data_IF_477719382690
#
_entry.id   IF_477719382690
#
_cell.length_a   1.000
_cell.length_b   1.000
_cell.length_c   1.000
_cell.angle_alpha   90.00
_cell.angle_beta   90.00
_cell.angle_gamma   90.00
#
_symmetry.space_group_name_H-M   'P 1'
#
loop_
_entity.id
_entity.type
_entity.pdbx_description
1 polymer ?
#
# COMPACT_ATOMS: atom_id res chain seq x y z
N UNK A 1 4.69 20.53 20.00
CA UNK A 1 3.74 19.87 20.94
C UNK A 1 4.05 17.93 20.65
N UNK A 2 4.66 17.72 19.41
CA UNK A 2 4.56 16.38 18.90
C UNK A 2 5.59 15.78 19.84
N UNK A 3 6.58 16.17 19.93
CA UNK A 3 7.87 15.18 20.81
C UNK A 3 7.24 14.94 21.85
N UNK A 4 6.97 15.97 22.78
CA UNK A 4 5.73 15.64 24.02
C UNK A 4 4.97 14.59 24.73
N UNK A 5 4.17 14.46 23.14
CA UNK A 5 2.90 13.99 23.35
C UNK A 5 3.66 12.60 22.93
N UNK A 6 4.62 12.06 22.18
CA UNK A 6 5.60 10.60 21.99
C UNK A 6 6.20 10.18 23.51
N UNK A 7 6.50 11.08 24.01
CA UNK A 7 6.99 11.09 25.21
C UNK A 7 6.22 10.52 26.38
N UNK A 8 5.29 11.38 26.41
CA UNK A 8 3.43 10.44 27.16
C UNK A 8 3.28 9.23 26.93
N UNK A 9 3.05 9.41 25.86
CA UNK A 9 2.52 7.94 24.91
C UNK A 9 3.67 6.44 25.38
N UNK A 10 5.18 6.86 25.15
CA UNK A 10 6.43 6.34 25.47
C UNK A 10 6.14 5.50 27.18
N UNK A 11 5.97 6.24 27.79
CA UNK A 11 5.75 6.29 29.44
C UNK A 11 4.56 5.63 29.68
N UNK A 12 3.61 5.92 28.95
CA UNK A 12 2.29 4.84 29.33
C UNK A 12 2.42 3.27 28.98
N UNK A 13 3.25 3.46 27.66
CA UNK A 13 3.02 2.14 26.66
C UNK A 13 4.38 1.04 27.81
N UNK A 14 5.34 2.07 28.79
CA UNK A 14 6.57 1.38 29.22
C UNK A 14 5.65 0.94 31.09
N UNK A 15 4.62 1.65 31.51
CA UNK A 15 3.77 1.47 32.69
C UNK A 15 3.17 0.25 32.24
N UNK A 16 2.18 -0.05 31.18
CA UNK A 16 1.54 -1.27 31.26
C UNK A 16 1.83 -2.18 30.63
N UNK A 17 2.69 -2.04 29.49
CA UNK A 17 3.59 -3.42 29.35
C UNK A 17 4.57 -4.10 30.58
N UNK A 18 5.22 -2.96 31.53
CA UNK A 18 6.11 -3.29 32.33
C UNK A 18 4.86 -4.24 33.58
N UNK A 19 3.70 -3.62 33.71
CA UNK A 19 2.57 -4.24 34.44
C UNK A 19 2.54 -5.40 34.08
N UNK A 20 2.04 -6.00 32.98
CA UNK A 20 1.90 -6.70 32.34
C UNK A 20 3.04 -7.98 32.77
N UNK A 21 4.05 -7.61 31.96
CA UNK A 21 5.21 -8.58 32.20
C UNK A 21 5.20 -9.17 33.77
N UNK A 22 4.78 -7.74 34.69
CA UNK A 22 5.25 -7.99 36.02
C UNK A 22 4.30 -9.58 36.63
N UNK A 23 2.92 -9.23 36.14
CA UNK A 23 1.91 -9.98 36.57
C UNK A 23 2.21 -11.40 35.56
N UNK A 24 2.54 -11.47 34.35
CA UNK A 24 2.71 -12.87 33.86
C UNK A 24 4.36 -13.63 34.55
N UNK A 25 5.36 -12.59 34.86
CA UNK A 25 6.12 -13.24 35.52
C UNK A 25 6.31 -13.58 37.15
N UNK A 26 5.14 -12.63 38.08
CA UNK A 26 4.57 -13.24 39.31
C UNK A 26 3.77 -14.51 39.40
N UNK A 27 3.39 -14.69 38.06
CA UNK A 27 2.36 -16.18 38.09
C UNK A 27 3.26 -17.13 38.21
N UNK A 28 4.41 -16.95 37.98
CA UNK A 28 5.87 -18.31 38.23
C UNK A 28 6.15 -18.27 39.30
N UNK A 29 6.40 -17.12 39.93
CA UNK A 29 6.65 -17.15 41.35
C UNK A 29 5.68 -17.80 42.59
N UNK A 30 6.21 -18.82 43.52
CA UNK A 30 5.21 -19.91 44.76
C UNK A 30 4.94 -18.80 45.43
N UNK A 31 3.94 -18.87 46.12
CA UNK A 31 3.35 -18.36 47.15
C UNK A 31 2.35 -17.31 47.03
N UNK A 32 1.43 -17.07 45.45
CA UNK A 32 0.51 -16.23 45.50
C UNK A 32 0.36 -14.98 45.78
N UNK A 33 1.57 -14.36 46.16
CA UNK A 33 1.78 -13.10 46.47
C UNK A 33 2.51 -12.12 45.45
N UNK A 34 1.51 -10.96 44.59
CA UNK A 34 2.33 -10.25 43.63
C UNK A 34 3.73 -9.75 43.92
N UNK A 35 4.52 -9.89 42.94
CA UNK A 35 5.62 -9.38 42.68
C UNK A 35 5.59 -8.09 42.10
N UNK A 36 5.84 -6.84 42.04
CA UNK A 36 6.59 -5.95 40.83
C UNK A 36 7.49 -5.93 40.31
N UNK A 37 8.28 -6.91 40.93
CA UNK A 37 9.98 -7.19 40.33
C UNK A 37 10.16 -8.43 40.59
N UNK A 38 11.64 -8.63 40.98
CA UNK A 38 12.50 -9.64 41.12
C UNK A 38 12.18 -9.67 42.68
N UNK A 39 11.93 -11.07 43.57
CA UNK A 39 11.76 -10.93 45.17
C UNK A 39 13.16 -10.06 45.44
N UNK A 40 14.24 -10.14 45.00
CA UNK A 40 15.59 -9.70 45.55
C UNK A 40 15.35 -8.15 45.27
N UNK A 41 14.57 -7.42 44.47
CA UNK A 41 14.37 -5.85 44.49
C UNK A 41 13.35 -5.99 45.94
N UNK A 42 12.21 -6.26 45.86
CA UNK A 42 11.33 -6.65 46.12
C UNK A 42 11.41 -6.07 48.12
N UNK A 43 12.58 -7.13 48.18
CA UNK A 43 13.74 -7.35 49.77
C UNK A 43 13.85 -6.37 50.11
N UNK A 44 14.50 -5.36 49.10
CA UNK A 44 15.39 -4.11 49.24
C UNK A 44 14.49 -3.05 49.92
N UNK A 45 13.15 -2.99 49.73
CA UNK A 45 12.54 -2.05 50.33
C UNK A 45 11.51 -2.85 51.70
N UNK A 46 11.61 -1.78 52.88
CA UNK A 46 10.75 -1.75 54.22
C UNK A 46 9.25 -2.01 53.90
N UNK A 47 9.09 -1.82 53.12
CA UNK A 47 7.37 -1.95 52.76
C UNK A 47 7.24 -2.01 51.22
N UNK A 48 6.00 -3.06 51.00
CA UNK A 48 5.69 -3.73 49.65
C UNK A 48 5.08 -2.80 48.52
N UNK A 49 4.23 -1.53 49.22
CA UNK A 49 3.92 -0.38 48.60
C UNK A 49 5.55 0.34 47.64
N UNK A 50 6.48 0.62 48.77
CA UNK A 50 7.47 1.13 47.99
C UNK A 50 8.11 0.68 46.73
N UNK A 51 7.90 -0.70 47.03
CA UNK A 51 8.90 -1.18 45.39
C UNK A 51 8.21 -1.05 44.30
N UNK A 52 6.62 -1.09 44.38
CA UNK A 52 5.85 -0.85 43.34
C UNK A 52 5.66 0.24 43.04
N UNK A 53 5.87 1.25 43.50
CA UNK A 53 6.26 2.83 42.98
C UNK A 53 7.73 3.02 42.26
N UNK A 54 9.05 2.48 42.76
CA UNK A 54 10.41 2.49 41.83
C UNK A 54 9.94 1.05 41.08
N UNK A 55 9.22 0.29 41.10
CA UNK A 55 9.01 -0.51 39.60
C UNK A 55 8.30 0.36 38.76
N UNK A 56 7.06 1.43 38.87
CA UNK A 56 6.44 2.06 37.87
C UNK A 56 7.20 2.64 37.57
N UNK A 57 8.65 3.82 38.32
CA UNK A 57 9.55 4.53 37.98
C UNK A 57 10.34 4.11 37.24
N UNK A 58 10.60 3.09 37.08
CA UNK A 58 11.64 1.94 35.99
C UNK A 58 10.96 1.72 34.81
N UNK A 59 9.83 0.84 34.69
CA UNK A 59 9.27 0.65 33.78
C UNK A 59 8.72 2.11 33.06
N UNK A 60 8.67 3.13 33.73
CA UNK A 60 8.61 4.52 32.98
C UNK A 60 9.54 4.90 32.31
N UNK A 61 10.47 4.72 33.02
CA UNK A 61 11.86 4.93 32.14
C UNK A 61 12.40 4.21 31.28
N UNK A 62 11.75 2.94 30.94
CA UNK A 62 12.21 2.08 30.25
C UNK A 62 11.35 2.42 29.15
N UNK A 63 10.34 2.94 29.06
CA UNK A 63 8.86 3.30 27.97
C UNK A 63 9.64 4.71 27.19
N UNK A 64 9.84 5.51 27.99
CA UNK A 64 10.98 7.00 27.37
C UNK A 64 12.17 6.52 27.34
N UNK A 65 13.16 5.56 27.56
CA UNK A 65 14.46 5.16 26.50
C UNK A 65 13.68 4.37 25.74
N UNK A 66 13.04 3.56 25.31
CA UNK A 66 12.92 3.81 23.54
C UNK A 66 11.78 4.12 22.57
N UNK A 67 11.47 5.27 23.17
CA UNK A 67 10.81 6.55 22.78
C UNK A 67 11.99 7.11 22.58
N UNK A 68 13.02 7.70 22.89
CA UNK A 68 14.10 8.43 22.96
C UNK A 68 14.84 7.65 22.15
N UNK A 69 15.17 5.89 21.98
CA UNK A 69 15.90 5.67 20.99
C UNK A 69 15.67 5.31 19.57
N UNK A 70 13.92 5.61 19.70
CA UNK A 70 13.18 5.45 18.46
C UNK A 70 13.79 6.89 17.57
N UNK A 71 13.85 7.76 18.26
CA UNK A 71 14.43 8.77 16.98
C UNK A 71 15.76 8.23 16.52
N UNK A 72 16.03 7.40 16.57
CA UNK A 72 17.50 6.86 16.17
C UNK A 72 17.00 7.04 14.57
N UNK A 73 15.67 6.20 14.45
CA UNK A 73 14.76 5.91 12.49
C UNK A 73 14.14 6.97 12.00
N UNK A 74 14.76 8.14 12.70
CA UNK A 74 14.18 9.92 11.80
C UNK A 74 15.26 10.20 11.20
N UNK A 75 16.63 9.75 11.44
CA UNK A 75 18.06 9.88 10.56
C UNK A 75 17.82 9.72 9.10
N UNK A 76 17.24 10.46 8.05
CA UNK A 76 16.88 9.93 6.35
C UNK A 76 18.38 8.83 6.45
N UNK A 77 19.43 9.76 6.20
CA UNK A 77 21.08 9.07 5.52
C UNK A 77 21.30 7.98 5.88
N UNK A 78 20.57 7.05 6.72
CA UNK A 78 21.20 5.95 7.66
C UNK A 78 20.08 4.82 6.64
N UNK A 79 20.53 3.73 6.33
CA UNK A 79 20.41 2.22 6.25
C UNK A 79 19.15 1.66 7.60
N UNK A 80 18.62 1.25 7.17
CA UNK A 80 17.34 0.73 8.31
C UNK A 80 17.92 -0.32 8.75
N UNK A 81 18.82 -1.00 8.31
CA UNK A 81 19.98 -2.25 9.26
C UNK A 81 20.59 -1.25 9.93
N UNK A 82 21.21 -0.50 9.35
CA UNK A 82 22.07 0.40 10.50
C UNK A 82 21.26 1.26 11.77
N UNK A 83 20.68 2.02 11.19
CA UNK A 83 19.49 2.45 12.22
C UNK A 83 19.16 1.66 13.39
N UNK A 84 18.58 0.04 12.58
CA UNK A 84 18.06 -0.92 13.96
C UNK A 84 18.85 -1.53 14.75
N UNK A 85 20.69 -1.56 14.00
CA UNK A 85 21.37 -1.92 14.85
C UNK A 85 21.58 -1.33 15.89
N UNK A 86 22.24 0.07 15.71
CA UNK A 86 22.58 0.86 16.75
C UNK A 86 21.37 1.03 17.67
N UNK A 87 20.14 1.10 17.32
CA UNK A 87 18.87 1.20 18.82
C UNK A 87 19.03 -0.42 19.00
N UNK A 88 19.47 -1.51 18.47
CA UNK A 88 19.74 -2.71 19.54
C UNK A 88 20.47 -2.46 20.47
N UNK A 89 22.29 -1.86 19.76
CA UNK A 89 23.16 -1.45 20.71
C UNK A 89 23.22 -0.76 22.35
N UNK A 90 22.07 0.45 21.53
CA UNK A 90 21.91 1.45 22.50
C UNK A 90 21.04 1.00 23.80
N UNK A 91 19.96 0.30 23.18
CA UNK A 91 18.84 -0.48 24.27
C UNK A 91 19.23 -1.25 25.18
N UNK A 92 20.35 -2.19 24.50
CA UNK A 92 20.78 -3.15 24.90
C UNK A 92 22.28 -2.62 26.18
N UNK A 93 22.70 -1.87 25.75
CA UNK A 93 23.45 -1.47 26.80
C UNK A 93 23.08 -1.20 28.33
N UNK A 94 21.84 -0.23 27.80
CA UNK A 94 21.01 0.55 28.63
C UNK A 94 20.45 -0.34 29.64
N UNK A 95 19.72 -1.23 29.31
CA UNK A 95 18.92 -2.32 29.79
C UNK A 95 19.82 -3.07 30.61
N UNK A 96 21.46 -3.34 30.44
CA UNK A 96 22.08 -4.51 31.15
C UNK A 96 22.25 -3.13 32.41
N UNK A 97 22.64 -2.28 31.80
CA UNK A 97 23.06 -0.91 33.20
C UNK A 97 21.73 -1.14 34.57
N UNK A 98 20.22 -1.35 33.90
CA UNK A 98 19.09 -1.30 34.74
C UNK A 98 19.17 -2.79 35.34
N UNK A 99 19.47 -4.14 34.70
CA UNK A 99 19.93 -5.35 35.32
C UNK A 99 20.67 -5.07 36.44
N UNK A 100 21.77 -4.51 36.10
CA UNK A 100 22.77 -4.32 37.58
C UNK A 100 22.33 -3.59 38.70
N UNK A 101 21.76 -2.33 38.64
CA UNK A 101 21.37 -1.74 39.48
C UNK A 101 20.08 -2.08 40.24
N UNK A 102 19.05 -2.93 39.83
CA UNK A 102 17.73 -3.18 40.31
C UNK A 102 18.16 -4.66 40.37
N UNK A 103 19.45 -5.23 40.52
CA UNK A 103 19.04 -7.14 40.92
C UNK A 103 18.51 -7.16 40.50
N UNK A 104 17.47 -7.61 39.30
CA UNK A 104 17.13 -8.29 38.74
C UNK A 104 16.94 -9.96 38.09
N UNK A 105 18.84 -9.86 38.01
CA UNK A 105 18.93 -11.41 38.04
C UNK A 105 20.36 -11.27 38.19
N UNK A 106 21.01 -12.54 38.48
CA UNK A 106 22.33 -12.59 38.58
C UNK A 106 23.64 -12.12 37.39
N UNK A 107 24.65 -11.25 37.97
CA UNK A 107 24.85 -10.86 36.90
C UNK A 107 26.29 -12.20 35.86
N UNK A 108 25.54 -12.99 36.16
CA UNK A 108 26.26 -14.59 35.11
C UNK A 108 26.10 -14.37 34.21
N UNK A 109 26.98 -14.85 33.26
CA UNK A 109 26.65 -15.56 31.61
C UNK A 109 26.02 -15.71 31.16
N UNK A 110 25.49 -16.90 31.93
CA UNK A 110 24.31 -17.36 31.64
C UNK A 110 22.86 -16.86 31.65
N UNK A 111 22.90 -15.91 32.94
CA UNK A 111 21.49 -15.21 32.74
C UNK A 111 21.82 -13.95 31.72
N UNK A 112 22.93 -13.30 31.74
CA UNK A 112 23.12 -12.33 30.68
C UNK A 112 22.62 -12.85 29.05
N UNK A 113 23.21 -14.46 29.20
CA UNK A 113 22.94 -14.95 27.51
C UNK A 113 21.36 -15.14 26.89
N UNK A 114 20.98 -15.31 27.96
CA UNK A 114 19.43 -15.62 27.83
C UNK A 114 18.81 -14.34 27.27
N UNK A 115 18.93 -13.29 28.51
CA UNK A 115 18.32 -11.76 27.94
C UNK A 115 18.92 -11.51 26.82
N UNK A 116 20.12 -11.52 26.13
CA UNK A 116 20.64 -10.86 25.01
C UNK A 116 19.69 -12.12 24.56
N UNK A 117 19.89 -13.08 23.95
CA UNK A 117 18.55 -14.25 23.57
C UNK A 117 17.35 -14.05 22.72
N UNK A 118 17.04 -13.42 24.04
CA UNK A 118 15.45 -13.06 24.29
C UNK A 118 15.14 -11.65 23.52
N UNK A 119 15.93 -10.48 23.51
CA UNK A 119 16.11 -9.21 22.72
C UNK A 119 15.98 -9.58 20.97
N UNK A 120 16.92 -10.77 21.28
CA UNK A 120 17.61 -10.97 19.72
C UNK A 120 16.14 -11.45 18.76
N UNK A 121 15.48 -11.69 19.55
CA UNK A 121 13.72 -12.60 19.13
C UNK A 121 13.18 -11.89 18.94
N UNK A 122 13.19 -11.09 19.98
CA UNK A 122 12.26 -9.83 20.09
C UNK A 122 12.24 -8.91 18.72
N UNK A 123 13.66 -8.68 18.25
CA UNK A 123 13.98 -7.77 17.17
C UNK A 123 14.05 -8.37 16.10
N UNK A 124 14.01 -10.52 15.92
CA UNK A 124 13.57 -10.76 14.67
C UNK A 124 12.29 -10.96 15.01
N UNK A 125 10.75 -10.81 15.54
CA UNK A 125 9.66 -10.55 15.58
C UNK A 125 9.22 -9.51 14.95
N UNK A 126 9.88 -8.16 15.49
CA UNK A 126 9.62 -6.92 15.00
C UNK A 126 9.96 -6.70 13.07
N UNK A 127 11.06 -7.21 13.31
CA UNK A 127 11.60 -7.19 11.44
C UNK A 127 10.34 -7.67 10.95
N UNK A 128 10.01 -9.60 11.40
CA UNK A 128 9.31 -9.47 10.44
C UNK A 128 7.78 -9.28 10.34
N UNK A 129 7.51 -8.82 11.20
CA UNK A 129 5.89 -7.45 11.35
C UNK A 129 6.21 -6.47 10.33
N UNK A 130 7.60 -5.74 10.38
CA UNK A 130 7.29 -4.97 9.70
C UNK A 130 7.53 -5.08 8.18
N UNK A 131 8.55 -6.47 8.02
CA UNK A 131 8.94 -6.61 6.75
C UNK A 131 7.71 -7.09 5.71
N UNK A 132 6.42 -7.96 6.19
CA UNK A 132 5.26 -8.07 5.93
C UNK A 132 4.51 -6.84 5.75
N UNK A 133 4.15 -5.52 6.66
CA UNK A 133 3.45 -4.38 6.50
C UNK A 133 3.98 -3.95 5.36
N UNK A 134 5.28 -3.60 4.79
CA UNK A 134 6.34 -2.70 3.91
C UNK A 134 5.92 -3.48 2.62
N UNK A 135 5.60 -4.31 2.46
CA UNK A 135 5.32 -5.18 1.71
C UNK A 135 4.40 -5.15 1.02
N UNK A 136 3.57 -5.05 1.82
CA UNK A 136 1.81 -4.94 1.22
C UNK A 136 1.83 -3.29 0.95
N UNK A 137 2.53 -2.49 1.84
CA UNK A 137 2.36 -1.25 1.31
C UNK A 137 3.03 -1.18 0.19
N UNK A 138 4.26 -1.39 -0.61
CA UNK A 138 4.88 -1.22 -1.75
C UNK A 138 3.89 -2.36 -3.02
N UNK A 139 3.55 -3.18 -2.94
CA UNK A 139 2.55 -3.64 -3.60
C UNK A 139 1.29 -2.49 -4.13
N UNK A 140 0.34 -2.08 -2.81
CA UNK A 140 -0.32 -0.93 -2.98
C UNK A 140 0.16 0.44 -3.69
N UNK A 141 1.14 1.13 -3.62
CA UNK A 141 1.43 1.61 -4.26
C UNK A 141 2.31 1.82 -5.51
N UNK A 142 2.78 0.57 -6.07
CA UNK A 142 2.43 -0.41 -7.55
C UNK A 142 1.59 0.02 -8.40
N UNK A 143 0.59 -0.90 -7.52
CA UNK A 143 -1.16 -0.77 -8.11
C UNK A 143 -1.37 0.31 -8.50
N UNK A 144 -0.85 1.48 -7.64
CA UNK A 144 -1.64 2.61 -7.50
C UNK A 144 -0.25 3.43 -8.98
N UNK A 145 0.57 3.19 -8.82
CA UNK A 145 1.40 4.07 -10.21
C UNK A 145 0.79 3.03 -11.82
N UNK A 146 0.86 1.94 -11.44
CA UNK A 146 0.41 1.52 -12.72
C UNK A 146 -0.82 1.88 -13.13
N UNK A 147 -2.32 1.91 -12.09
CA UNK A 147 -3.28 2.55 -12.32
C UNK A 147 -3.33 4.15 -12.83
N UNK A 148 -2.52 4.43 -12.55
CA UNK A 148 -2.09 6.16 -12.98
C UNK A 148 -1.76 6.09 -14.83
N UNK A 149 -0.68 5.46 -14.86
CA UNK A 149 0.09 5.54 -15.97
C UNK A 149 -0.77 4.80 -16.82
N UNK A 150 -1.77 3.74 -16.54
CA UNK A 150 -2.87 3.86 -17.35
C UNK A 150 -3.66 4.44 -18.03
N UNK A 151 -4.27 5.43 -16.69
CA UNK A 151 -5.44 6.22 -17.02
C UNK A 151 -5.03 7.11 -17.98
N UNK A 152 -3.56 8.01 -17.35
CA UNK A 152 -2.80 9.04 -18.32
C UNK A 152 -2.62 8.82 -19.70
N UNK A 153 -2.30 7.36 -20.19
CA UNK A 153 -2.12 6.76 -21.38
C UNK A 153 -3.43 6.49 -21.92
N UNK A 154 -4.90 6.08 -21.58
CA UNK A 154 -5.76 6.05 -21.92
C UNK A 154 -6.48 7.71 -22.44
N UNK A 155 -6.23 8.97 -21.54
CA UNK A 155 -6.25 9.98 -21.86
C UNK A 155 -5.69 10.73 -23.33
N UNK A 156 -5.06 10.06 -22.82
CA UNK A 156 -3.69 10.92 -24.06
C UNK A 156 -3.96 10.13 -25.61
N UNK A 157 -4.38 8.88 -25.55
CA UNK A 157 -5.07 8.03 -26.52
C UNK A 157 -6.30 8.90 -27.35
N UNK A 158 -7.13 9.18 -26.51
CA UNK A 158 -9.05 9.72 -26.69
C UNK A 158 -8.54 11.16 -27.25
N UNK A 159 -7.50 11.91 -26.75
CA UNK A 159 -6.96 13.21 -27.30
C UNK A 159 -6.79 12.77 -28.66
N UNK A 160 -5.83 12.07 -28.93
CA UNK A 160 -5.26 11.96 -30.55
C UNK A 160 -6.57 11.56 -31.34
N UNK A 161 -7.22 10.69 -31.03
CA UNK A 161 -8.40 10.33 -31.54
C UNK A 161 -9.51 11.51 -31.89
N UNK A 162 -10.11 12.19 -31.09
CA UNK A 162 -10.39 13.50 -31.27
C UNK A 162 -9.79 14.35 -32.09
N UNK A 163 -8.92 14.70 -31.98
CA UNK A 163 -7.93 15.65 -32.68
C UNK A 163 -8.10 14.96 -34.31
N UNK A 164 -7.85 13.68 -34.65
CA UNK A 164 -7.80 12.92 -35.58
C UNK A 164 -9.09 13.54 -36.17
N UNK A 165 -10.17 12.87 -35.25
CA UNK A 165 -11.84 13.08 -35.82
C UNK A 165 -12.28 14.57 -36.26
N UNK A 166 -11.72 15.62 -35.73
CA UNK A 166 -12.25 16.74 -36.01
C UNK A 166 -11.40 17.37 -36.99
N UNK A 167 -9.60 16.87 -37.38
CA UNK A 167 -9.32 17.22 -38.82
C UNK A 167 -9.80 16.35 -40.10
N UNK A 168 -10.63 15.17 -40.04
CA UNK A 168 -11.67 14.70 -40.81
C UNK A 168 -12.89 15.55 -40.91
N UNK A 169 -13.34 15.73 -40.38
CA UNK A 169 -14.61 16.76 -39.95
C UNK A 169 -14.55 18.05 -40.90
N UNK A 170 -13.39 19.01 -40.47
CA UNK A 170 -12.98 19.71 -41.51
C UNK A 170 -12.56 19.63 -43.32
N UNK A 171 -11.66 18.69 -43.11
CA UNK A 171 -11.51 18.57 -44.50
C UNK A 171 -12.38 17.61 -45.38
N UNK A 172 -13.44 17.17 -45.11
CA UNK A 172 -14.89 17.05 -45.87
C UNK A 172 -15.66 17.99 -45.51
N UNK A 173 -16.05 18.96 -45.29
CA UNK A 173 -16.81 20.06 -45.15
C UNK A 173 -18.11 19.66 -44.44
N UNK A 174 -18.40 18.15 -43.34
CA UNK A 174 -19.39 17.96 -42.93
C UNK A 174 -19.16 17.94 -41.60
N UNK A 175 -19.92 18.99 -40.76
CA UNK A 175 -20.07 18.70 -39.21
C UNK A 175 -21.07 17.61 -39.19
N UNK A 176 -20.60 16.34 -39.11
CA UNK A 176 -21.55 15.20 -38.66
C UNK A 176 -22.15 15.72 -37.39
N UNK A 177 -23.17 15.92 -37.14
CA UNK A 177 -23.89 16.20 -35.57
C UNK A 177 -23.32 14.77 -35.05
N UNK A 178 -22.65 14.27 -34.08
CA UNK A 178 -22.43 12.55 -33.71
C UNK A 178 -23.74 12.70 -32.39
N UNK A 179 -24.43 13.92 -31.91
CA UNK A 179 -25.03 13.23 -30.74
C UNK A 179 -26.16 13.02 -31.75
N UNK A 180 -26.72 13.14 -32.85
CA UNK A 180 -27.97 13.64 -33.66
C UNK A 180 -27.53 12.02 -34.12
N UNK A 181 -26.09 11.50 -34.87
CA UNK A 181 -25.95 10.46 -35.30
C UNK A 181 -25.92 8.68 -34.79
N UNK A 182 -25.55 9.63 -33.25
CA UNK A 182 -25.75 8.36 -32.38
C UNK A 182 -26.82 8.13 -31.34
N UNK A 183 -28.01 9.11 -31.72
CA UNK A 183 -29.39 8.63 -31.02
C UNK A 183 -30.27 8.57 -32.08
N UNK A 184 -29.67 8.33 -33.63
CA UNK A 184 -30.78 7.62 -34.42
C UNK A 184 -30.94 6.35 -33.57
N UNK A 185 -32.45 6.45 -34.23
CA UNK A 185 -33.35 4.73 -33.08
C UNK A 185 -32.07 3.72 -34.04
N UNK A 186 -31.91 3.77 -35.42
CA UNK A 186 -31.48 2.75 -36.10
C UNK A 186 -30.09 2.11 -35.77
N UNK A 187 -28.92 3.32 -35.04
CA UNK A 187 -27.81 3.71 -34.48
C UNK A 187 -27.79 2.92 -33.14
N UNK A 188 -27.81 3.12 -31.97
CA UNK A 188 -28.84 2.93 -31.20
C UNK A 188 -29.03 1.30 -30.96
N UNK A 189 -30.36 1.25 -32.11
CA UNK A 189 -30.39 -0.87 -31.89
C UNK A 189 -29.62 -1.45 -32.06
N UNK A 190 -28.28 -0.76 -33.17
CA UNK A 190 -27.35 -1.80 -33.51
C UNK A 190 -26.49 -1.86 -32.46
N UNK A 191 -26.05 -0.75 -31.64
CA UNK A 191 -24.97 -0.47 -30.36
C UNK A 191 -25.38 -1.42 -29.39
N UNK A 192 -26.63 -1.50 -29.05
CA UNK A 192 -27.32 -1.99 -28.12
C UNK A 192 -27.41 -3.54 -27.94
N UNK A 193 -27.51 -3.83 -29.54
CA UNK A 193 -27.86 -5.61 -29.91
C UNK A 193 -26.45 -5.50 -30.11
N UNK A 194 -25.10 -5.00 -30.28
CA UNK A 194 -24.06 -5.58 -30.84
C UNK A 194 -23.46 -5.96 -29.39
N UNK A 195 -23.78 -4.90 -28.25
CA UNK A 195 -23.38 -4.77 -26.68
C UNK A 195 -24.02 -6.49 -26.04
N UNK A 196 -24.59 -6.53 -26.50
CA UNK A 196 -25.88 -7.98 -26.11
C UNK A 196 -25.38 -9.34 -27.09
N UNK A 197 -24.87 -8.97 -28.01
CA UNK A 197 -23.93 -10.25 -28.92
C UNK A 197 -23.07 -10.67 -28.04
N UNK A 198 -22.88 -12.07 -27.46
CA UNK A 198 -21.60 -12.07 -26.81
C UNK A 198 -20.81 -13.52 -27.79
N UNK A 199 -21.38 -13.84 -28.93
CA UNK A 199 -21.45 -14.95 -29.56
C UNK A 199 -20.92 -14.26 -31.06
N UNK A 200 -19.82 -14.81 -31.43
CA UNK A 200 -19.28 -14.22 -32.82
C UNK A 200 -20.03 -14.83 -34.26
N UNK A 201 -21.19 -15.66 -33.93
CA UNK A 201 -21.92 -16.67 -35.05
C UNK A 201 -23.46 -15.66 -35.01
N UNK A 202 -24.00 -15.12 -33.84
CA UNK A 202 -24.88 -13.83 -34.14
C UNK A 202 -24.72 -12.80 -35.12
N UNK A 203 -23.52 -12.17 -34.99
CA UNK A 203 -22.85 -11.27 -35.95
C UNK A 203 -22.94 -11.87 -36.96
N UNK A 204 -22.57 -12.59 -37.52
CA UNK A 204 -22.45 -13.00 -38.72
C UNK A 204 -24.19 -13.19 -39.65
N UNK A 205 -25.04 -13.48 -39.03
CA UNK A 205 -26.64 -13.55 -39.56
C UNK A 205 -26.68 -12.26 -39.82
N UNK A 206 -26.51 -11.29 -39.19
CA UNK A 206 -27.05 -9.59 -39.12
C UNK A 206 -26.41 -9.58 -40.30
N UNK A 207 -25.38 -9.53 -40.72
CA UNK A 207 -24.01 -9.16 -41.71
C UNK A 207 -24.83 -9.49 -43.67
N UNK A 208 -25.72 -10.44 -43.09
CA UNK A 208 -26.13 -11.60 -44.14
C UNK A 208 -27.79 -10.67 -45.09
N UNK A 209 -27.86 -9.64 -43.57
CA UNK A 209 -29.43 -8.92 -43.84
C UNK A 209 -29.47 -7.48 -43.99
N UNK A 210 -28.72 -7.02 -43.93
CA UNK A 210 -28.75 -5.23 -43.93
C UNK A 210 -27.62 -5.11 -45.24
N UNK A 211 -27.63 -4.54 -46.20
CA UNK A 211 -26.95 -4.00 -47.12
C UNK A 211 -25.40 -4.14 -47.28
N UNK A 212 -24.67 -4.78 -48.06
CA UNK A 212 -23.30 -5.65 -47.95
C UNK A 212 -22.37 -4.31 -48.01
N UNK A 213 -22.83 -3.61 -48.58
CA UNK A 213 -22.13 -1.57 -48.25
C UNK A 213 -21.52 -0.97 -47.31
N UNK A 214 -22.76 -1.20 -46.31
CA UNK A 214 -22.39 -0.44 -44.90
C UNK A 214 -21.03 -1.48 -44.19
N UNK A 215 -21.34 -2.71 -43.83
CA UNK A 215 -20.59 -3.83 -43.11
C UNK A 215 -19.00 -3.31 -43.91
N UNK A 216 -19.00 -3.31 -45.23
CA UNK A 216 -17.72 -3.54 -46.29
C UNK A 216 -16.96 -2.07 -45.75
N UNK A 217 -17.88 -0.87 -45.38
CA UNK A 217 -17.17 0.75 -44.96
C UNK A 217 -16.51 0.21 -43.56
N UNK A 218 -17.57 0.17 -42.70
CA UNK A 218 -17.03 -0.61 -41.15
C UNK A 218 -16.07 -1.42 -41.11
N UNK A 219 -16.16 -2.40 -42.10
CA UNK A 219 -14.80 -3.44 -42.23
C UNK A 219 -13.90 -2.75 -42.10
N UNK A 220 -13.59 -1.93 -43.03
CA UNK A 220 -12.49 -1.11 -43.64
C UNK A 220 -12.17 -0.15 -42.62
N UNK A 221 -12.70 0.12 -41.63
CA UNK A 221 -12.39 0.64 -40.74
C UNK A 221 -12.05 0.51 -39.06
N UNK A 222 -12.07 -0.81 -39.44
CA UNK A 222 -12.31 -1.53 -38.13
C UNK A 222 -10.67 -2.06 -38.15
N UNK A 223 -9.99 -2.44 -39.35
CA UNK A 223 -8.69 -3.35 -39.40
C UNK A 223 -8.30 -3.23 -40.87
N UNK A 224 -7.58 -2.34 -40.85
CA UNK A 224 -6.28 -2.19 -41.46
C UNK A 224 -4.72 -1.84 -41.18
N UNK A 225 -3.83 -2.33 -40.99
CA UNK A 225 -2.47 -1.90 -40.76
C UNK A 225 -1.81 -1.44 -41.54
N UNK A 226 -1.05 -0.01 -41.06
CA UNK A 226 -0.52 1.16 -40.99
C UNK A 226 0.63 1.34 -42.25
N UNK A 227 0.85 0.32 -43.27
CA UNK A 227 1.81 -0.02 -43.81
C UNK A 227 1.07 -0.10 -45.41
N UNK A 228 0.06 -0.19 -45.47
CA UNK A 228 -0.12 -0.54 -47.21
C UNK A 228 -1.25 0.66 -47.78
N UNK A 229 -1.19 1.63 -48.47
CA UNK A 229 -2.27 2.57 -48.78
C UNK A 229 -1.66 3.24 -49.75
N UNK A 230 -1.60 3.12 -50.97
CA UNK A 230 -0.73 3.78 -52.34
C UNK A 230 -2.16 4.58 -52.51
N UNK A 231 -2.02 5.46 -53.29
CA UNK A 231 -2.67 6.42 -53.51
C UNK A 231 -3.63 6.33 -54.91
N UNK A 232 -4.62 4.78 -55.18
CA UNK A 232 -4.99 4.66 -56.82
C UNK A 232 -6.20 4.21 -56.67
N UNK A 233 -7.25 4.91 -56.19
CA UNK A 233 -8.60 4.58 -55.59
C UNK A 233 -9.56 6.14 -55.48
N UNK A 234 -8.94 7.53 -56.19
CA UNK A 234 -9.81 8.07 -55.88
C UNK A 234 -10.30 8.52 -57.56
N UNK A 235 -10.75 7.53 -58.13
CA UNK A 235 -11.60 7.35 -59.38
C UNK A 235 -13.19 7.14 -59.17
N UNK A 236 -13.58 6.61 -58.33
CA UNK A 236 -14.33 5.67 -58.11
C UNK A 236 -15.71 6.67 -57.38
N UNK A 237 -15.21 7.95 -56.84
CA UNK A 237 -16.41 8.62 -56.57
C UNK A 237 -17.13 9.95 -57.74
N UNK A 238 -16.80 9.41 -58.96
CA UNK A 238 -17.10 10.82 -59.82
C UNK A 238 -18.40 10.38 -60.26
N UNK A 239 -19.18 9.30 -59.92
CA UNK A 239 -20.57 8.80 -60.46
C UNK A 239 -22.16 8.60 -59.97
N UNK A 240 -21.39 8.84 -58.75
CA UNK A 240 -23.09 8.48 -57.52
C UNK A 240 -23.72 9.83 -57.25
N UNK A 241 -24.20 10.59 -58.16
CA UNK A 241 -25.39 11.53 -58.02
C UNK A 241 -26.62 10.88 -57.39
N UNK A 242 -26.57 10.75 -56.34
CA UNK A 242 -28.00 10.25 -55.58
C UNK A 242 -28.34 11.71 -54.62
N UNK A 243 -28.75 12.90 -55.63
CA UNK A 243 -29.62 14.41 -55.05
C UNK A 243 -30.81 13.93 -55.92
N UNK A 244 -31.51 13.87 -55.64
CA UNK A 244 -33.22 14.24 -56.05
C UNK A 244 -33.82 13.71 -54.92
N UNK A 245 -34.51 14.07 -54.35
CA UNK A 245 -36.06 13.61 -53.47
C UNK A 245 -35.58 12.89 -52.09
#
# INVERSE_FOLDING_TARGET
>A
MKIFKNILKGASFGITIGFLISLIVSSFYEGGVYYPSSPNFVSSFPREVDAIWYSIVIWTLIGLLFTCAGLIFTIEDWSLLKKTFIHFIVTLVIFSLIFKFTGWTDLSIKSYMICVSIFCLTYIIIWTLTYKTTDKELEMINNKLTSKKIDKDYTERLRKRRAHQKRYSIRFGQDINWDEFLNNDFVKMNIDFISLSKSKKSMQVWCSYTSVQICEELSKITFVPKDKITVTDLGAFANLSFVRL
#
